data_IF_641021738285
#
_entry.id   IF_641021738285
#
_cell.length_a   1.000
_cell.length_b   1.000
_cell.length_c   1.000
_cell.angle_alpha   90.00
_cell.angle_beta   90.00
_cell.angle_gamma   90.00
#
_symmetry.space_group_name_H-M   'P 1'
#
loop_
_entity.id
_entity.type
_entity.pdbx_description
1 polymer ?
#
# COMPACT_ATOMS: atom_id res chain seq x y z
N UNK A 1 -26.70 -19.93 -0.32
CA UNK A 1 -26.63 -18.90 -0.13
C UNK A 1 -27.28 -17.79 -0.51
N UNK A 2 -27.91 -17.03 0.43
CA UNK A 2 -29.29 -16.13 -0.02
C UNK A 2 -28.47 -14.98 0.05
N UNK A 3 -27.82 -14.03 -0.72
CA UNK A 3 -27.06 -12.94 -0.94
C UNK A 3 -28.03 -11.92 -1.61
N UNK A 4 -28.53 -10.38 -0.71
CA UNK A 4 -29.10 -10.05 -1.93
C UNK A 4 -29.03 -9.60 -2.97
N UNK A 5 -29.85 -9.52 -3.98
CA UNK A 5 -29.52 -9.57 -5.31
C UNK A 5 -29.86 -7.85 -6.00
N UNK A 6 -28.48 -7.60 -6.83
CA UNK A 6 -28.74 -6.45 -7.79
C UNK A 6 -28.66 -6.50 -9.23
N UNK A 7 -29.31 -5.94 -9.78
CA UNK A 7 -29.85 -6.55 -11.08
C UNK A 7 -28.85 -4.78 -11.88
N UNK A 8 -28.63 -5.47 -12.82
CA UNK A 8 -28.04 -4.43 -13.60
C UNK A 8 -28.63 -4.21 -14.97
N UNK A 9 -28.79 -2.72 -15.69
CA UNK A 9 -29.18 -2.06 -16.39
C UNK A 9 -29.05 -3.21 -18.14
N UNK A 10 -29.87 -3.45 -19.35
CA UNK A 10 -29.63 -3.80 -20.07
C UNK A 10 -28.73 -3.19 -20.52
N UNK A 11 -27.31 -4.02 -21.22
CA UNK A 11 -26.18 -3.83 -22.27
C UNK A 11 -24.86 -2.84 -20.70
N UNK A 12 -25.02 -3.13 -19.40
CA UNK A 12 -24.30 -2.66 -18.27
C UNK A 12 -23.25 -4.09 -18.01
N UNK A 13 -23.64 -5.25 -18.52
CA UNK A 13 -22.48 -6.34 -18.54
C UNK A 13 -21.54 -6.73 -19.06
N UNK A 14 -21.55 -6.12 -20.57
CA UNK A 14 -20.13 -6.45 -21.03
C UNK A 14 -18.98 -6.18 -20.45
N UNK A 15 -18.71 -5.27 -19.62
CA UNK A 15 -17.64 -5.13 -18.69
C UNK A 15 -17.44 -6.12 -17.84
N UNK A 16 -18.25 -6.83 -17.25
CA UNK A 16 -18.23 -7.95 -16.55
C UNK A 16 -17.51 -9.35 -17.85
N UNK A 17 -17.82 -9.40 -18.57
CA UNK A 17 -17.37 -10.28 -19.49
C UNK A 17 -15.93 -10.71 -19.50
N UNK A 18 -15.34 -9.40 -19.54
CA UNK A 18 -14.20 -9.00 -19.43
C UNK A 18 -13.49 -9.17 -17.94
N UNK A 19 -14.01 -9.96 -17.12
CA UNK A 19 -13.82 -9.50 -15.08
C UNK A 19 -13.60 -8.26 -14.85
N UNK A 20 -14.12 -6.92 -15.10
CA UNK A 20 -14.24 -5.86 -14.44
C UNK A 20 -14.86 -5.88 -13.56
N UNK A 21 -14.20 -5.59 -12.35
CA UNK A 21 -14.23 -5.48 -10.74
C UNK A 21 -15.31 -4.56 -10.13
N UNK A 22 -15.70 -3.49 -10.98
CA UNK A 22 -16.71 -2.29 -10.44
C UNK A 22 -17.81 -2.47 -11.41
N UNK A 23 -19.07 -2.31 -10.02
CA UNK A 23 -20.43 -2.07 -10.55
C UNK A 23 -20.50 -0.93 -10.00
N UNK A 24 -20.37 -0.09 -11.46
CA UNK A 24 -20.49 1.48 -10.86
C UNK A 24 -22.13 1.87 -10.29
N UNK A 25 -22.93 2.68 -9.65
CA UNK A 25 -24.28 3.06 -9.15
C UNK A 25 -24.91 3.35 -10.67
N UNK A 26 -24.88 3.73 -11.32
CA UNK A 26 -25.35 4.34 -12.74
C UNK A 26 -25.71 2.56 -13.56
N UNK A 27 -25.07 1.73 -13.21
CA UNK A 27 -25.31 0.41 -13.71
C UNK A 27 -26.08 -0.01 -13.24
N UNK A 28 -26.76 0.55 -12.00
CA UNK A 28 -27.58 -0.18 -11.32
C UNK A 28 -29.12 0.07 -12.25
N UNK A 29 -30.09 -1.68 -12.00
CA UNK A 29 -31.55 -1.60 -12.63
C UNK A 29 -32.29 -1.61 -11.41
N UNK A 30 -32.17 -2.18 -10.49
CA UNK A 30 -32.29 -2.45 -8.97
C UNK A 30 -32.19 -3.31 -8.27
N UNK A 31 -32.43 -3.08 -7.25
CA UNK A 31 -32.12 -3.73 -5.67
C UNK A 31 -33.61 -4.64 -5.23
N UNK A 32 -33.24 -5.64 -5.18
CA UNK A 32 -34.03 -6.65 -4.09
C UNK A 32 -34.56 -6.13 -3.25
N UNK A 33 -33.53 -5.95 -2.51
CA UNK A 33 -33.80 -5.15 -1.36
C UNK A 33 -32.50 -4.86 -1.21
N UNK A 34 -32.76 -3.12 -0.36
CA UNK A 34 -31.82 -2.05 -0.12
C UNK A 34 -30.50 -2.55 0.74
N UNK A 35 -29.26 -3.03 0.17
CA UNK A 35 -28.34 -3.33 0.95
C UNK A 35 -27.77 -2.73 1.62
N UNK A 36 -27.03 -2.85 3.06
CA UNK A 36 -26.18 -1.86 3.89
C UNK A 36 -24.75 -1.93 3.23
N UNK A 37 -24.04 -1.37 3.68
CA UNK A 37 -22.67 -0.87 3.82
C UNK A 37 -21.78 -2.22 4.11
N UNK A 38 -21.14 -2.42 3.32
CA UNK A 38 -20.36 -4.37 3.36
C UNK A 38 -21.19 -5.01 3.26
N UNK A 39 -22.07 -4.76 3.05
CA UNK A 39 -23.14 -6.74 2.67
C UNK A 39 -22.62 -7.56 0.97
N UNK A 40 -22.35 -8.82 1.64
CA UNK A 40 -22.44 -9.25 0.70
C UNK A 40 -23.34 -9.59 -0.79
N UNK A 41 -23.24 -9.20 -1.69
CA UNK A 41 -24.23 -9.03 -2.41
C UNK A 41 -23.79 -9.91 -3.98
N UNK A 42 -25.52 -10.71 -4.48
CA UNK A 42 -24.94 -11.34 -5.67
C UNK A 42 -25.45 -10.23 -6.76
N UNK A 43 -24.72 -10.01 -8.44
CA UNK A 43 -25.11 -9.26 -9.12
C UNK A 43 -25.74 -10.04 -10.34
N UNK A 44 -26.40 -10.02 -10.87
CA UNK A 44 -27.15 -10.16 -11.84
C UNK A 44 -27.34 -9.13 -13.19
N UNK A 45 -27.20 -9.95 -14.46
CA UNK A 45 -27.96 -9.07 -15.56
C UNK A 45 -29.22 -8.60 -15.61
N UNK A 46 -29.64 -7.83 -16.75
CA UNK A 46 -30.95 -7.68 -16.63
C UNK A 46 -31.82 -8.89 -17.22
N UNK A 47 -31.60 -10.23 -17.32
CA UNK A 47 -32.26 -11.57 -17.39
C UNK A 47 -32.49 -12.60 -16.14
N UNK A 48 -31.78 -11.87 -15.00
CA UNK A 48 -31.49 -12.56 -14.25
C UNK A 48 -30.22 -13.53 -13.92
N UNK A 49 -29.27 -13.78 -15.50
CA UNK A 49 -28.25 -14.21 -15.10
C UNK A 49 -26.88 -13.97 -14.16
N UNK A 50 -26.41 -15.00 -13.54
CA UNK A 50 -25.63 -14.47 -12.69
C UNK A 50 -24.20 -14.00 -13.28
N UNK A 51 -23.82 -12.67 -12.88
CA UNK A 51 -22.28 -12.41 -13.45
C UNK A 51 -21.36 -12.60 -12.42
N UNK A 52 -21.86 -11.94 -10.65
CA UNK A 52 -20.48 -12.49 -9.51
C UNK A 52 -21.43 -12.23 -8.48
N UNK A 53 -20.62 -12.07 -7.50
CA UNK A 53 -20.21 -11.96 -5.72
C UNK A 53 -19.77 -10.84 -5.69
N UNK A 54 -20.04 -9.59 -5.07
CA UNK A 54 -19.24 -9.01 -4.05
C UNK A 54 -19.67 -7.99 -2.80
N UNK A 55 -18.68 -7.16 -2.42
CA UNK A 55 -19.51 -6.10 -1.50
C UNK A 55 -20.33 -4.71 -1.33
N UNK A 56 -20.99 -4.58 -1.64
CA UNK A 56 -21.26 -3.23 -1.55
C UNK A 56 -21.25 -2.39 -0.86
N UNK A 57 -21.42 -0.83 -1.38
CA UNK A 57 -20.87 0.26 -0.37
C UNK A 57 -21.47 1.65 -1.01
N UNK A 58 -22.27 2.54 -0.73
CA UNK A 58 -22.37 3.77 -0.91
C UNK A 58 -21.56 4.74 -1.32
N UNK A 59 -21.87 4.91 -3.06
CA UNK A 59 -20.79 5.85 -3.85
C UNK A 59 -20.90 5.44 -4.87
N UNK A 60 -20.06 5.92 -6.11
CA UNK A 60 -19.81 6.23 -7.63
C UNK A 60 -19.56 4.42 -7.94
N UNK A 61 -18.67 3.80 -7.15
CA UNK A 61 -18.76 2.26 -7.43
C UNK A 61 -19.39 1.65 -6.08
N UNK A 62 -20.07 1.02 -6.74
CA UNK A 62 -21.67 0.41 -5.93
C UNK A 62 -21.39 -0.48 -5.57
N UNK A 63 -20.48 -1.49 -5.94
CA UNK A 63 -20.10 -2.81 -6.03
C UNK A 63 -18.93 -2.95 -6.25
N UNK A 64 -17.93 -3.63 -5.44
CA UNK A 64 -16.82 -4.22 -5.84
C UNK A 64 -16.71 -6.03 -6.21
N UNK A 65 -16.93 -6.24 -7.01
CA UNK A 65 -17.09 -8.41 -7.67
C UNK A 65 -15.98 -8.77 -6.89
N UNK A 66 -15.75 -9.82 -5.86
CA UNK A 66 -14.98 -10.34 -5.09
C UNK A 66 -15.00 -11.65 -5.67
N UNK A 67 -15.89 -12.53 -6.82
CA UNK A 67 -15.58 -13.46 -7.73
C UNK A 67 -16.50 -13.32 -8.79
N UNK A 68 -16.42 -14.14 -9.75
CA UNK A 68 -17.06 -14.72 -10.35
C UNK A 68 -18.06 -15.64 -10.48
N UNK A 69 -17.69 -16.57 -9.52
CA UNK A 69 -18.28 -17.35 -8.88
C UNK A 69 -19.04 -17.51 -8.33
N UNK A 70 -20.07 -18.89 -8.44
CA UNK A 70 -20.96 -18.77 -7.34
C UNK A 70 -20.21 -19.89 -6.59
N UNK A 71 -19.61 -18.93 -5.14
CA UNK A 71 -19.29 -19.65 -4.15
C UNK A 71 -19.52 -18.59 -2.96
N UNK A 72 -19.43 -19.40 -1.74
CA UNK A 72 -19.64 -18.40 -0.28
C UNK A 72 -18.42 -17.59 -0.07
N UNK A 73 -18.51 -16.30 0.63
CA UNK A 73 -17.52 -15.49 0.79
C UNK A 73 -17.78 -15.62 1.91
N UNK A 74 -16.80 -16.03 2.75
CA UNK A 74 -16.17 -16.89 4.28
C UNK A 74 -15.07 -16.86 4.51
N UNK A 75 -13.94 -17.27 5.62
CA UNK A 75 -12.82 -17.39 5.96
C UNK A 75 -12.23 -18.19 4.74
N UNK A 76 -12.90 -19.31 4.09
CA UNK A 76 -12.15 -20.37 3.13
C UNK A 76 -12.00 -19.69 1.92
N UNK A 77 -12.58 -18.67 1.42
CA UNK A 77 -12.64 -17.74 0.67
C UNK A 77 -11.51 -17.10 0.73
N UNK A 78 -11.35 -16.46 1.59
CA UNK A 78 -9.81 -15.38 2.00
C UNK A 78 -8.81 -15.81 1.81
N UNK A 79 -8.92 -17.28 2.87
CA UNK A 79 -8.08 -18.24 2.88
C UNK A 79 -7.01 -18.52 1.52
N UNK A 80 -8.07 -18.88 0.50
CA UNK A 80 -7.39 -19.02 -1.11
C UNK A 80 -7.03 -17.91 -1.73
N UNK A 81 -7.87 -16.74 -1.57
CA UNK A 81 -7.40 -15.70 -2.29
C UNK A 81 -6.03 -15.06 -1.68
N UNK A 82 -5.95 -15.38 -0.58
CA UNK A 82 -4.51 -14.87 0.72
C UNK A 82 -2.95 -15.77 0.01
N UNK A 83 -3.57 -17.15 -0.11
CA UNK A 83 -2.96 -18.54 -0.27
C UNK A 83 -1.95 -17.97 -2.08
N UNK A 84 -2.62 -17.79 -2.90
CA UNK A 84 -2.56 -17.08 -3.90
C UNK A 84 -1.71 -16.14 -4.14
N UNK A 85 -2.03 -15.10 -3.34
CA UNK A 85 -1.32 -13.63 -3.72
C UNK A 85 0.14 -14.50 -2.89
N UNK A 86 0.31 -15.07 -1.87
CA UNK A 86 1.52 -15.44 -1.07
C UNK A 86 2.12 -16.16 -1.99
N UNK A 87 1.60 -17.46 -2.87
CA UNK A 87 2.03 -17.95 -3.55
C UNK A 87 3.00 -17.21 -4.69
N UNK A 88 2.14 -15.95 -5.06
CA UNK A 88 2.82 -14.79 -6.39
C UNK A 88 4.10 -14.33 -5.61
N UNK A 89 3.98 -13.93 -4.80
CA UNK A 89 5.20 -13.50 -3.76
C UNK A 89 6.32 -14.49 -3.87
N UNK A 90 6.02 -15.58 -3.01
CA UNK A 90 7.51 -16.82 -3.51
C UNK A 90 7.89 -16.85 -4.93
N UNK A 91 6.90 -16.86 -5.51
CA UNK A 91 7.64 -17.14 -7.07
C UNK A 91 8.34 -16.20 -7.58
N UNK A 92 8.62 -14.77 -7.16
CA UNK A 92 8.76 -14.02 -7.27
C UNK A 92 10.15 -13.51 -6.58
N UNK A 93 10.32 -14.10 -6.00
CA UNK A 93 11.35 -14.06 -4.31
C UNK A 93 11.28 -13.18 -3.14
N UNK A 94 10.59 -12.63 -3.12
CA UNK A 94 9.82 -11.14 -2.42
C UNK A 94 9.93 -11.86 -1.04
N UNK A 95 9.81 -13.02 -0.67
CA UNK A 95 10.13 -13.51 0.82
C UNK A 95 11.03 -14.88 0.86
N UNK A 96 11.99 -14.53 0.91
CA UNK A 96 13.22 -15.38 0.56
C UNK A 96 13.79 -15.32 1.85
N UNK A 97 13.62 -14.85 3.42
CA UNK A 97 14.15 -15.42 4.35
C UNK A 97 14.77 -13.96 4.82
N UNK A 98 16.14 -14.11 4.98
CA UNK A 98 17.10 -12.76 5.88
C UNK A 98 17.33 -11.62 4.68
N UNK A 99 17.50 -12.41 3.08
CA UNK A 99 17.59 -11.13 1.94
C UNK A 99 16.05 -10.10 1.82
N UNK A 100 15.42 -11.09 1.63
CA UNK A 100 13.85 -10.12 1.60
C UNK A 100 12.99 -10.67 2.78
N UNK A 101 12.11 -10.14 3.42
CA UNK A 101 11.16 -10.57 4.49
C UNK A 101 10.02 -9.18 4.37
N UNK A 102 10.06 -8.11 3.56
CA UNK A 102 9.18 -7.02 2.87
C UNK A 102 8.69 -7.03 1.55
N UNK A 103 7.14 -7.07 1.43
CA UNK A 103 7.12 -6.83 0.45
C UNK A 103 5.40 -6.49 0.54
N UNK A 104 4.63 -6.17 -0.95
CA UNK A 104 3.13 -5.94 -0.76
C UNK A 104 2.68 -7.34 -0.86
N UNK A 105 1.99 -8.05 0.07
CA UNK A 105 1.72 -9.54 -0.36
C UNK A 105 0.01 -9.31 -0.66
N UNK A 106 -0.78 -8.24 -0.57
CA UNK A 106 -2.09 -8.16 -1.15
C UNK A 106 -2.12 -6.93 -1.58
N UNK A 107 -2.46 -6.34 -2.89
CA UNK A 107 -2.83 -4.97 -3.88
C UNK A 107 -4.03 -5.34 -3.90
N UNK A 108 -4.69 -4.95 -3.16
CA UNK A 108 -6.40 -4.80 -3.84
C UNK A 108 -7.33 -5.76 -4.89
N UNK A 109 -7.27 -5.19 -6.36
CA UNK A 109 -8.08 -5.23 -7.40
C UNK A 109 -6.98 -6.81 -8.00
N UNK A 110 -5.72 -6.05 -7.95
CA UNK A 110 -4.69 -6.78 -8.72
C UNK A 110 -4.21 -8.50 -8.05
N UNK A 111 -5.28 -8.85 -6.96
CA UNK A 111 -4.73 -9.92 -6.23
C UNK A 111 -6.54 -10.79 -5.57
N UNK A 112 -7.33 -9.97 -6.82
CA UNK A 112 -9.01 -10.48 -6.45
C UNK A 112 -9.47 -9.90 -5.09
N UNK A 113 -8.81 -9.24 -4.18
CA UNK A 113 -9.23 -9.02 -3.20
C UNK A 113 -9.23 -7.10 -3.06
N UNK A 114 -10.35 -6.34 -4.21
CA UNK A 114 -10.24 -4.80 -4.18
C UNK A 114 -11.11 -4.40 -2.49
N UNK A 115 -10.11 -3.48 -2.55
CA UNK A 115 -10.28 -2.95 -1.49
C UNK A 115 -9.54 -3.05 -0.01
N UNK A 116 -8.67 -4.30 -0.49
CA UNK A 116 -7.67 -4.61 0.92
C UNK A 116 -6.09 -4.77 0.52
N UNK A 117 -5.38 -3.84 1.28
CA UNK A 117 -3.63 -3.53 1.48
C UNK A 117 -3.34 -4.73 2.42
N UNK A 118 -1.97 -5.27 2.10
CA UNK A 118 -1.50 -6.33 3.11
C UNK A 118 -0.04 -5.81 2.74
N UNK A 119 0.66 -5.26 3.75
CA UNK A 119 2.18 -5.08 3.92
C UNK A 119 2.73 -6.10 4.44
N UNK A 120 4.05 -6.95 4.23
CA UNK A 120 4.37 -7.69 5.00
C UNK A 120 6.09 -6.89 5.52
N UNK A 121 6.14 -6.86 6.87
CA UNK A 121 7.44 -6.46 7.12
C UNK A 121 7.90 -7.29 8.67
N UNK A 122 9.00 -8.36 8.20
CA UNK A 122 9.59 -9.41 8.84
C UNK A 122 8.42 -10.43 9.27
N UNK A 123 8.16 -10.19 10.66
CA UNK A 123 6.96 -11.34 11.39
C UNK A 123 5.96 -10.10 11.27
N UNK A 124 5.48 -8.98 10.86
CA UNK A 124 4.45 -8.56 10.86
C UNK A 124 3.84 -8.20 9.54
N UNK A 125 2.44 -8.36 9.88
CA UNK A 125 1.53 -8.34 8.67
C UNK A 125 0.60 -6.83 8.71
N UNK A 126 0.92 -5.78 8.01
CA UNK A 126 0.12 -4.20 8.32
C UNK A 126 -0.75 -4.52 7.36
N UNK A 127 -2.43 -4.25 7.67
CA UNK A 127 -3.15 -4.25 7.34
C UNK A 127 -4.06 -2.88 6.69
N UNK A 128 -4.42 -2.73 5.83
CA UNK A 128 -5.50 -1.27 5.19
C UNK A 128 -6.80 -2.16 4.64
N UNK A 129 -7.91 -1.42 5.45
CA UNK A 129 -8.80 -1.72 4.16
C UNK A 129 -9.05 -0.49 4.06
N UNK A 130 -9.98 -0.25 2.58
CA UNK A 130 -10.30 1.22 2.03
C UNK A 130 -11.72 0.83 1.55
N UNK A 131 -12.66 -0.19 1.80
CA UNK A 131 -13.61 -0.31 1.52
C UNK A 131 -14.61 -0.51 3.02
N UNK A 132 -15.35 -0.82 3.13
CA UNK A 132 -16.66 -1.31 4.37
C UNK A 132 -16.50 -2.90 4.40
N UNK A 133 -16.82 -3.01 3.09
CA UNK A 133 -17.11 -4.54 3.14
C UNK A 133 -15.68 -5.50 3.74
N UNK A 134 -14.29 -4.98 3.08
CA UNK A 134 -13.51 -5.46 4.14
C UNK A 134 -12.98 -4.68 5.47
N UNK A 135 -13.19 -3.54 5.74
CA UNK A 135 -13.37 -3.30 7.50
C UNK A 135 -14.41 -4.64 7.95
N UNK A 136 -15.29 -4.80 7.60
CA UNK A 136 -16.12 -6.04 8.14
C UNK A 136 -15.55 -7.27 8.51
N UNK A 137 -15.02 -7.56 7.41
CA UNK A 137 -13.69 -8.90 7.35
C UNK A 137 -13.22 -8.95 8.24
N UNK A 138 -12.63 -8.17 8.76
CA UNK A 138 -11.38 -7.86 8.82
C UNK A 138 -10.23 -9.34 10.03
N UNK A 139 -11.35 -9.10 10.52
CA UNK A 139 -11.18 -10.64 11.18
C UNK A 139 -11.35 -11.80 11.24
N UNK A 140 -11.67 -12.39 10.08
CA UNK A 140 -11.87 -13.56 8.95
C UNK A 140 -10.60 -13.49 8.14
N UNK A 141 -10.50 -11.96 7.86
CA UNK A 141 -8.84 -12.02 6.87
C UNK A 141 -7.66 -12.13 7.90
N UNK A 142 -7.88 -11.74 8.93
CA UNK A 142 -6.59 -12.01 9.58
C UNK A 142 -6.62 -13.40 9.92
N UNK A 143 -7.83 -13.98 10.44
CA UNK A 143 -7.67 -15.75 10.57
C UNK A 143 -6.92 -16.32 9.31
N UNK A 144 -7.64 -15.91 8.33
CA UNK A 144 -7.35 -16.44 7.09
C UNK A 144 -5.74 -16.24 6.17
N UNK A 145 -5.06 -15.15 6.97
CA UNK A 145 -4.07 -14.94 6.73
C UNK A 145 -2.86 -15.28 7.54
N UNK A 146 -3.46 -15.89 8.69
CA UNK A 146 -2.23 -16.46 9.80
C UNK A 146 -2.67 -17.92 9.69
N UNK A 147 -3.37 -18.71 9.04
CA UNK A 147 -3.83 -19.91 8.62
C UNK A 147 -2.86 -20.33 7.50
N UNK A 148 -2.79 -19.01 6.56
CA UNK A 148 -1.69 -19.02 5.01
C UNK A 148 -0.78 -18.76 5.55
N UNK A 149 -0.09 -17.96 6.44
CA UNK A 149 1.48 -17.42 6.87
C UNK A 149 2.03 -18.48 7.92
N UNK A 150 1.51 -19.21 8.90
CA UNK A 150 1.97 -20.10 10.09
C UNK A 150 2.48 -19.07 10.84
N UNK A 151 3.63 -19.51 11.24
CA UNK A 151 4.78 -19.13 11.97
C UNK A 151 5.46 -18.51 11.30
N UNK A 152 5.56 -17.68 9.97
CA UNK A 152 6.00 -16.79 9.65
C UNK A 152 5.49 -15.52 10.06
N UNK A 153 4.07 -15.35 10.85
CA UNK A 153 3.86 -13.87 10.81
C UNK A 153 3.97 -14.28 12.23
N UNK A 154 4.38 -12.95 13.38
CA UNK A 154 3.77 -13.44 15.22
C UNK A 154 2.11 -11.86 15.04
N UNK A 155 2.62 -11.17 14.25
CA UNK A 155 2.06 -9.83 14.22
C UNK A 155 1.10 -9.37 12.84
N UNK A 156 -0.40 -9.08 13.56
CA UNK A 156 -1.21 -8.34 12.36
C UNK A 156 -1.65 -6.82 12.67
N UNK A 157 -0.63 -5.88 12.42
CA UNK A 157 -1.59 -4.62 12.77
C UNK A 157 -2.93 -4.06 11.93
N UNK A 158 -3.66 -3.48 12.38
CA UNK A 158 -5.02 -2.85 11.67
C UNK A 158 -5.03 -1.95 11.61
N UNK A 159 -4.64 -1.34 10.21
CA UNK A 159 -4.17 0.43 10.41
C UNK A 159 -5.45 1.06 8.98
N UNK A 160 -5.88 1.30 9.49
CA UNK A 160 -7.11 2.24 8.70
C UNK A 160 -8.44 3.10 9.01
N UNK A 161 -8.24 3.36 10.12
CA UNK A 161 -8.38 4.98 10.53
C UNK A 161 -8.40 6.24 9.67
N UNK A 162 -7.63 6.31 8.40
CA UNK A 162 -7.27 7.37 7.28
C UNK A 162 -7.38 6.66 6.08
N UNK A 163 -7.80 5.13 5.87
CA UNK A 163 -8.14 4.84 4.46
C UNK A 163 -9.74 4.46 4.37
N UNK A 164 -10.44 4.56 5.10
CA UNK A 164 -11.72 4.09 4.93
C UNK A 164 -12.90 5.15 4.55
N UNK A 165 -14.01 5.32 3.76
CA UNK A 165 -13.97 6.37 3.32
C UNK A 165 -15.13 6.83 4.36
N UNK A 166 -14.96 8.51 4.09
CA UNK A 166 -15.38 8.93 5.15
C UNK A 166 -16.90 8.93 5.24
N UNK A 167 -17.73 8.57 3.92
CA UNK A 167 -19.34 8.34 4.64
C UNK A 167 -19.63 7.69 4.87
N UNK A 168 -18.93 6.60 5.58
CA UNK A 168 -19.59 5.43 5.57
C UNK A 168 -19.62 5.79 7.47
N UNK A 169 -18.67 6.46 7.78
CA UNK A 169 -19.26 6.96 9.49
C UNK A 169 -18.89 5.23 10.26
N UNK A 170 -17.50 4.72 9.76
CA UNK A 170 -17.41 3.90 10.68
C UNK A 170 -16.05 4.53 11.63
N UNK A 171 -17.07 3.63 13.05
CA UNK A 171 -15.92 3.79 13.88
C UNK A 171 -14.57 2.99 14.10
N UNK A 172 -13.46 2.61 13.15
CA UNK A 172 -12.20 2.12 12.60
C UNK A 172 -10.90 2.80 13.65
N UNK A 173 -10.79 2.11 14.94
CA UNK A 173 -9.73 2.75 15.54
C UNK A 173 -8.14 1.79 14.92
N UNK A 174 -7.61 1.67 14.73
CA UNK A 174 -5.93 1.11 14.60
C UNK A 174 -5.76 0.29 15.52
N UNK A 175 -5.78 -1.48 15.48
CA UNK A 175 -5.40 -2.32 16.60
C UNK A 175 -4.57 -3.50 16.33
N UNK A 176 -3.88 -4.22 17.23
CA UNK A 176 -3.24 -5.44 16.97
C UNK A 176 -4.84 -6.32 17.05
N UNK A 177 -4.45 -6.78 15.62
CA UNK A 177 -5.92 -8.07 15.48
C UNK A 177 -5.39 -9.72 16.00
N UNK A 178 -3.72 -9.29 15.72
CA UNK A 178 -3.02 -10.95 16.54
C UNK A 178 -1.55 -9.78 16.92
N UNK A 179 -1.19 -10.98 18.29
CA UNK A 179 0.12 -9.91 18.99
C UNK A 179 0.01 -9.11 19.26
N UNK A 180 1.06 -8.22 19.05
CA UNK A 180 1.43 -6.97 19.89
C UNK A 180 2.72 -6.44 19.60
N UNK A 181 3.17 -6.20 20.56
CA UNK A 181 5.06 -5.41 20.17
C UNK A 181 5.63 -6.02 19.65
N UNK A 182 6.39 -5.85 18.46
CA UNK A 182 7.18 -7.08 17.60
C UNK A 182 8.62 -5.95 17.17
N UNK A 183 9.81 -6.64 17.18
CA UNK A 183 10.92 -6.13 16.49
C UNK A 183 10.62 -5.59 14.89
N UNK A 184 10.33 -4.24 15.07
CA UNK A 184 10.26 -3.56 13.48
C UNK A 184 11.37 -3.32 12.57
N UNK A 185 12.26 -3.99 12.42
CA UNK A 185 13.30 -4.12 11.38
C UNK A 185 13.12 -5.28 10.78
N UNK A 186 12.77 -4.45 8.81
CA UNK A 186 12.65 -5.49 8.05
C UNK A 186 13.87 -5.18 7.16
N UNK A 187 13.86 -6.18 6.21
CA UNK A 187 14.60 -6.47 4.65
C UNK A 187 14.26 -6.32 3.63
N UNK A 188 15.42 -5.94 3.15
CA UNK A 188 14.66 -5.30 1.24
C UNK A 188 16.12 -5.59 0.73
N UNK A 189 16.23 -6.70 -0.52
CA UNK A 189 17.60 -6.90 -0.90
C UNK A 189 18.92 -7.18 -0.34
N UNK A 190 18.81 -7.62 1.32
CA UNK A 190 19.45 -7.55 2.01
C UNK A 190 19.72 -6.00 2.59
N UNK A 191 19.22 -5.20 2.87
CA UNK A 191 19.19 -4.30 3.16
C UNK A 191 18.49 -4.26 4.40
N UNK A 192 18.78 -3.44 5.62
CA UNK A 192 17.98 -3.97 6.99
C UNK A 192 16.92 -1.89 7.05
N UNK A 193 16.01 -1.80 7.66
CA UNK A 193 15.47 -1.06 7.78
C UNK A 193 14.20 -1.16 9.13
N UNK A 194 14.42 0.20 9.79
CA UNK A 194 13.52 0.12 10.45
C UNK A 194 11.59 0.38 9.90
N UNK A 195 10.89 0.12 10.55
CA UNK A 195 9.29 0.47 10.03
C UNK A 195 8.59 0.73 11.51
N UNK A 196 7.99 2.12 11.12
CA UNK A 196 6.90 2.34 12.25
C UNK A 196 5.66 2.95 11.31
N UNK A 197 5.23 1.06 11.48
CA UNK A 197 3.87 0.83 11.11
C UNK A 197 2.62 1.61 11.84
N UNK A 198 3.12 2.08 13.04
CA UNK A 198 2.23 2.57 14.32
C UNK A 198 1.79 4.42 13.23
N UNK A 199 2.82 4.92 13.62
CA UNK A 199 2.84 6.48 13.34
C UNK A 199 3.48 6.79 11.81
N UNK A 200 4.00 6.13 11.28
CA UNK A 200 4.45 6.16 9.77
C UNK A 200 3.71 6.28 8.52
N UNK A 201 3.76 6.94 7.82
CA UNK A 201 3.19 7.08 6.43
C UNK A 201 2.29 5.42 6.03
N UNK A 202 1.15 5.83 5.52
CA UNK A 202 0.64 4.40 4.71
C UNK A 202 0.58 3.52 5.66
N UNK A 203 1.44 2.10 5.49
CA UNK A 203 1.67 0.72 5.93
C UNK A 203 2.94 1.21 6.73
N UNK A 204 3.84 2.37 6.78
CA UNK A 204 5.36 2.57 7.25
C UNK A 204 6.26 2.42 6.92
N UNK A 205 6.70 1.85 5.32
CA UNK A 205 7.28 1.92 4.28
C UNK A 205 6.43 2.29 3.16
N UNK A 206 7.47 2.54 1.76
CA UNK A 206 7.11 2.63 0.42
C UNK A 206 7.62 1.56 -0.36
N UNK A 207 7.08 0.09 -0.40
CA UNK A 207 7.93 -1.16 -0.84
C UNK A 207 7.12 -1.24 -2.53
N UNK A 208 6.20 -0.59 -2.62
CA UNK A 208 6.60 -0.26 -4.50
C UNK A 208 7.37 0.19 -5.39
N UNK A 209 8.11 1.11 -4.62
CA UNK A 209 9.65 1.75 -4.92
C UNK A 209 10.96 0.75 -4.82
N UNK A 210 10.70 -0.82 -4.57
CA UNK A 210 12.06 -1.65 -4.05
C UNK A 210 12.80 -1.70 -5.95
N UNK A 211 12.04 -1.55 -6.60
CA UNK A 211 13.02 -1.70 -8.30
C UNK A 211 13.67 0.14 -8.72
N UNK A 212 13.05 0.68 -8.27
CA UNK A 212 13.43 2.05 -8.26
C UNK A 212 14.79 2.20 -7.32
N UNK A 213 15.11 1.51 -6.04
CA UNK A 213 15.86 2.22 -5.06
C UNK A 213 16.69 1.06 -5.48
N UNK A 214 16.86 -0.36 -6.29
CA UNK A 214 18.09 -0.98 -7.13
C UNK A 214 18.58 -0.36 -8.01
N UNK A 215 17.54 -0.01 -8.90
CA UNK A 215 18.30 0.98 -9.73
C UNK A 215 18.88 2.21 -9.72
N UNK A 216 18.54 2.67 -8.39
CA UNK A 216 19.43 4.50 -7.85
C UNK A 216 20.93 3.62 -8.05
N UNK A 217 21.18 2.67 -7.08
CA UNK A 217 22.01 1.79 -6.72
C UNK A 217 22.61 1.79 -8.01
N UNK A 218 22.83 1.38 -8.77
CA UNK A 218 22.76 0.91 -10.09
C UNK A 218 24.20 2.18 -10.44
N UNK A 219 23.37 3.35 -10.55
CA UNK A 219 23.93 4.96 -11.12
C UNK A 219 24.46 5.18 -9.45
N UNK A 220 24.57 4.76 -8.19
CA UNK A 220 25.42 5.80 -7.34
C UNK A 220 26.89 6.22 -7.38
N UNK A 221 27.25 4.43 -8.00
CA UNK A 221 29.19 4.95 -7.97
C UNK A 221 29.48 6.04 -7.87
N UNK A 222 30.37 6.47 -7.13
CA UNK A 222 31.29 7.79 -6.89
C UNK A 222 30.77 9.04 -7.13
N UNK A 223 29.29 9.25 -7.34
CA UNK A 223 28.29 10.42 -7.56
C UNK A 223 28.23 10.99 -6.51
N UNK A 224 27.94 12.01 -6.06
CA UNK A 224 27.05 12.79 -4.57
C UNK A 224 25.71 12.47 -5.30
N UNK A 225 25.08 12.17 -3.95
CA UNK A 225 23.48 11.65 -4.28
C UNK A 225 22.87 12.75 -3.14
N UNK A 226 22.00 13.64 -4.08
CA UNK A 226 20.30 14.11 -3.37
C UNK A 226 19.25 13.28 -3.29
N UNK A 227 18.79 12.58 -1.87
CA UNK A 227 17.53 12.30 -1.72
C UNK A 227 16.60 13.09 -0.95
N UNK A 228 15.95 14.18 -2.28
CA UNK A 228 14.43 15.10 -1.63
C UNK A 228 13.45 13.96 -0.93
N UNK A 229 12.44 14.61 -0.48
CA UNK A 229 11.85 13.87 0.12
C UNK A 229 11.77 12.41 0.64
N UNK A 230 13.18 12.61 1.61
CA UNK A 230 13.97 11.42 1.50
C UNK A 230 12.78 10.23 2.46
N UNK A 231 12.07 10.77 3.44
CA UNK A 231 10.64 9.87 4.16
C UNK A 231 11.89 9.39 5.23
N UNK A 232 12.15 8.03 5.01
CA UNK A 232 12.60 7.18 6.04
C UNK A 232 14.15 6.55 5.47
N UNK A 233 14.79 7.48 4.70
CA UNK A 233 15.67 7.12 4.08
C UNK A 233 16.39 5.54 2.37
N UNK A 234 14.74 5.29 2.36
CA UNK A 234 15.08 4.09 1.32
C UNK A 234 16.24 4.38 0.52
N UNK A 235 16.22 5.41 -0.36
CA UNK A 235 16.51 5.72 -1.59
C UNK A 235 18.48 5.51 -0.89
N UNK A 236 18.42 6.30 0.18
CA UNK A 236 19.85 6.82 0.44
C UNK A 236 20.82 5.83 0.77
N UNK A 237 20.14 4.56 1.87
CA UNK A 237 20.85 3.47 2.22
C UNK A 237 21.06 2.63 0.91
N UNK A 238 20.29 2.54 0.06
CA UNK A 238 20.97 1.84 -1.91
C UNK A 238 21.56 2.97 -2.45
N UNK A 239 21.83 4.02 -2.23
CA UNK A 239 22.72 4.62 -2.73
C UNK A 239 24.15 4.51 -2.23
N UNK A 240 24.38 4.36 -0.97
CA UNK A 240 25.32 4.17 0.10
C UNK A 240 26.10 2.81 -0.49
N UNK A 241 24.89 2.01 -0.18
CA UNK A 241 25.25 0.50 -0.79
C UNK A 241 25.74 0.52 -2.49
N UNK A 242 25.39 1.10 -3.46
CA UNK A 242 26.14 1.27 -4.48
C UNK A 242 27.43 2.45 -4.41
N UNK A 243 27.85 2.40 -3.53
CA UNK A 243 29.30 3.18 -3.39
C UNK A 243 29.27 4.51 -3.49
N UNK A 244 27.90 5.43 -3.17
CA UNK A 244 28.50 6.87 -3.52
C UNK A 244 28.95 7.30 -2.58
N UNK A 245 30.09 8.51 -3.34
CA UNK A 245 31.29 9.36 -2.21
C UNK A 245 30.55 10.16 -1.48
N UNK A 246 29.61 10.78 -1.21
CA UNK A 246 28.38 11.50 -0.95
C UNK A 246 26.94 11.31 -1.01
N UNK A 247 26.03 10.91 -0.04
CA UNK A 247 24.74 11.50 0.31
C UNK A 247 24.12 12.13 1.04
N UNK A 248 23.02 13.43 0.57
CA UNK A 248 22.63 13.72 1.25
C UNK A 248 21.02 13.71 1.41
N UNK A 249 20.48 13.38 2.42
CA UNK A 249 18.93 13.12 2.96
C UNK A 249 17.99 14.56 3.44
N UNK A 250 17.25 14.73 2.52
CA UNK A 250 16.49 16.25 3.07
C UNK A 250 14.81 15.54 2.99
N UNK A 251 14.33 15.62 4.47
CA UNK A 251 12.48 16.11 4.32
C UNK A 251 12.64 16.76 5.19
N UNK A 252 11.31 17.53 5.33
CA UNK A 252 10.52 18.55 6.33
C UNK A 252 10.56 17.80 7.41
N UNK A 253 9.98 16.29 8.09
CA UNK A 253 10.12 15.64 8.67
C UNK A 253 11.26 15.31 9.81
N UNK A 254 11.09 16.17 11.11
CA UNK A 254 12.47 15.64 11.68
C UNK A 254 12.41 13.86 12.38
N UNK A 255 11.33 13.29 12.56
CA UNK A 255 10.93 11.94 13.03
C UNK A 255 11.49 11.27 12.07
N UNK A 256 11.25 11.52 10.56
CA UNK A 256 11.50 10.95 9.12
C UNK A 256 12.92 11.25 9.47
N UNK A 257 13.80 12.15 9.32
CA UNK A 257 14.96 12.28 9.08
C UNK A 257 16.31 11.73 10.74
N UNK A 258 15.48 11.25 11.73
CA UNK A 258 15.87 10.57 13.32
C UNK A 258 15.57 8.91 12.29
N UNK A 259 15.20 8.67 11.65
CA UNK A 259 14.68 7.05 11.49
C UNK A 259 15.35 7.10 10.00
N UNK A 260 16.07 7.55 9.03
CA UNK A 260 16.99 7.92 8.19
C UNK A 260 18.64 7.86 8.93
N UNK A 261 18.79 8.84 9.76
CA UNK A 261 20.08 8.50 10.20
C UNK A 261 20.19 6.71 11.21
N UNK A 262 19.02 6.73 12.02
CA UNK A 262 19.07 5.07 12.55
C UNK A 262 18.94 3.99 11.08
N UNK A 263 18.36 4.38 10.19
CA UNK A 263 18.51 3.45 9.12
C UNK A 263 19.78 3.15 8.48
N UNK A 264 20.64 4.53 8.03
CA UNK A 264 21.75 4.21 7.70
C UNK A 264 22.79 3.74 8.72
N UNK A 265 22.61 4.32 9.92
CA UNK A 265 24.06 3.15 10.90
C UNK A 265 23.85 1.91 10.83
N UNK A 266 22.18 1.82 10.91
CA UNK A 266 21.62 -0.02 10.98
C UNK A 266 22.91 -0.50 9.71
N UNK A 267 23.00 0.03 8.80
CA UNK A 267 23.70 -1.01 7.21
C UNK A 267 24.78 -0.68 7.26
N UNK A 268 25.46 0.99 7.47
CA UNK A 268 26.85 1.56 7.82
C UNK A 268 27.07 2.03 8.84
N UNK A 269 27.37 1.29 10.02
CA UNK A 269 27.89 1.54 11.02
C UNK A 269 29.09 2.66 11.28
N UNK A 270 29.54 4.02 11.85
CA UNK A 270 30.11 4.90 11.68
C UNK A 270 30.05 5.53 10.23
N UNK A 271 29.86 5.05 9.11
CA UNK A 271 30.13 6.04 7.52
C UNK A 271 30.16 7.14 7.83
N UNK A 272 30.58 7.85 7.56
CA UNK A 272 30.53 9.24 7.61
C UNK A 272 30.21 10.20 6.00
N UNK A 273 29.95 9.39 5.21
CA UNK A 273 29.48 9.93 3.66
C UNK A 273 28.07 10.48 3.85
N UNK A 274 27.50 10.18 4.99
CA UNK A 274 25.94 10.62 4.83
C UNK A 274 25.82 11.86 6.10
N UNK A 275 24.81 12.53 5.15
CA UNK A 275 23.99 13.68 5.94
C UNK A 275 22.47 13.94 5.63
N UNK A 276 21.69 14.43 6.51
CA UNK A 276 20.53 14.43 6.73
C UNK A 276 20.67 15.15 7.43
N UNK A 277 19.19 16.09 6.33
CA UNK A 277 18.33 17.96 6.65
C UNK A 277 16.99 18.12 6.90
N UNK A 278 16.66 18.09 8.46
CA UNK A 278 15.07 18.72 8.70
C UNK A 278 14.54 19.37 8.14
N UNK A 279 14.71 20.03 6.88
CA UNK A 279 14.07 20.83 6.41
C UNK A 279 13.36 20.64 5.03
N UNK A 280 12.76 21.69 5.10
CA UNK A 280 11.90 22.36 3.53
C UNK A 280 12.36 21.92 2.51
N UNK A 281 12.02 21.19 1.66
CA UNK A 281 12.99 20.68 0.18
C UNK A 281 13.00 22.22 -0.50
N UNK A 282 12.22 22.60 -0.77
CA UNK A 282 12.55 24.26 -1.76
C UNK A 282 13.58 25.72 -0.67
N UNK A 283 13.95 25.66 0.22
CA UNK A 283 14.59 26.26 0.94
C UNK A 283 15.84 25.76 1.14
N UNK A 284 16.25 23.88 1.10
CA UNK A 284 17.53 23.22 0.86
C UNK A 284 17.72 23.92 -0.60
N UNK A 285 16.88 23.59 -1.66
CA UNK A 285 17.17 24.22 -2.88
C UNK A 285 18.00 25.07 -3.50
N UNK A 286 17.07 26.36 -2.64
CA UNK A 286 17.29 27.92 -3.16
C UNK A 286 19.06 27.95 -2.05
N UNK A 287 19.63 26.80 -0.96
CA UNK A 287 21.01 27.37 -0.16
C UNK A 287 21.85 26.17 -1.12
N UNK A 288 21.57 25.24 -1.84
CA UNK A 288 22.35 24.12 -2.15
C UNK A 288 23.71 24.70 -3.41
N UNK A 289 24.48 24.49 -3.86
CA UNK A 289 25.21 24.97 -4.68
C UNK A 289 25.23 23.59 -5.82
N UNK A 290 25.76 23.85 -6.92
CA UNK A 290 26.03 23.29 -8.05
C UNK A 290 27.04 21.74 -7.47
N UNK A 291 26.86 21.00 -6.46
CA UNK A 291 27.37 19.90 -5.54
C UNK A 291 27.10 18.42 -5.77
N UNK A 292 26.26 18.36 -6.89
CA UNK A 292 25.38 16.92 -6.72
C UNK A 292 25.31 16.27 -8.23
N UNK A 293 25.86 15.32 -8.18
CA UNK A 293 25.83 14.32 -9.77
C UNK A 293 24.76 14.14 -10.47
N UNK A 294 23.60 14.05 -8.92
CA UNK A 294 22.30 12.53 -9.28
C UNK A 294 21.33 13.38 -7.92
N UNK A 295 20.38 13.35 -8.36
CA UNK A 295 19.24 14.05 -7.52
C UNK A 295 18.02 12.83 -7.82
N UNK A 296 17.31 12.13 -6.24
CA UNK A 296 16.08 12.38 -6.41
C UNK A 296 15.36 12.87 -5.96
N UNK A 297 14.08 12.85 -6.74
CA UNK A 297 13.39 14.10 -6.64
C UNK A 297 11.54 12.95 -6.80
N UNK A 298 11.34 12.80 -5.33
CA UNK A 298 9.74 11.62 -5.36
C UNK A 298 9.40 12.68 -4.31
N UNK A 299 8.52 13.67 -4.74
CA UNK A 299 8.04 14.64 -4.03
C UNK A 299 6.27 14.18 -3.55
N UNK A 300 5.65 14.58 -2.34
CA UNK A 300 3.93 13.43 -2.06
C UNK A 300 3.46 14.88 -3.14
N UNK A 301 1.92 14.40 -3.52
CA UNK A 301 1.03 15.02 -4.02
C UNK A 301 0.57 16.27 -3.76
N UNK A 302 1.07 17.39 -4.77
CA UNK A 302 0.79 18.95 -4.38
C UNK A 302 -0.58 19.02 -4.44
N UNK A 303 -1.17 18.31 -5.41
CA UNK A 303 -2.68 18.97 -5.74
C UNK A 303 -3.59 17.77 -5.18
N UNK A 304 -3.78 17.78 -3.87
CA UNK A 304 -4.68 16.62 -3.07
C UNK A 304 -6.47 17.55 -3.35
N UNK A 305 -6.40 18.46 -4.07
CA UNK A 305 -7.85 18.98 -4.48
C UNK A 305 -7.78 19.82 -5.72
N UNK A 306 -9.34 19.96 -6.95
CA UNK A 306 -9.13 20.95 -7.93
C UNK A 306 -8.58 22.04 -7.86
N UNK A 307 -8.65 22.89 -6.60
CA UNK A 307 -8.76 24.22 -6.34
C UNK A 307 -6.97 24.63 -5.97
N UNK A 308 -6.32 23.65 -5.77
CA UNK A 308 -5.13 24.11 -5.64
C UNK A 308 -4.14 23.18 -6.76
N UNK A 309 -5.03 22.54 -8.19
CA UNK A 309 -3.98 22.36 -9.12
C UNK A 309 -3.02 23.41 -9.47
N UNK A 310 -3.64 24.70 -9.75
CA UNK A 310 -3.05 25.57 -10.31
C UNK A 310 -1.60 25.82 -10.20
N UNK A 311 -1.33 25.81 -8.16
CA UNK A 311 -0.31 26.39 -7.54
C UNK A 311 0.78 24.73 -7.43
N UNK A 312 -0.17 23.87 -7.91
CA UNK A 312 0.84 22.32 -8.03
C UNK A 312 1.36 22.60 -9.42
N UNK A 313 1.09 23.07 -10.48
CA UNK A 313 1.10 23.51 -12.12
C UNK A 313 2.43 23.66 -12.08
N UNK A 314 2.38 25.31 -11.07
CA UNK A 314 3.38 26.17 -10.81
C UNK A 314 4.64 25.58 -10.50
N UNK A 315 4.23 24.67 -9.24
CA UNK A 315 5.58 23.98 -8.68
C UNK A 315 6.43 23.10 -9.58
N UNK A 316 5.55 22.29 -10.44
CA UNK A 316 6.01 21.51 -11.31
C UNK A 316 6.23 22.36 -12.83
N UNK A 317 6.14 23.12 -13.31
CA UNK A 317 6.37 23.82 -14.51
C UNK A 317 7.44 24.85 -14.01
N UNK A 318 7.66 25.21 -13.05
CA UNK A 318 8.90 26.65 -12.78
C UNK A 318 10.30 25.81 -13.15
N UNK A 319 10.61 26.66 -14.20
CA UNK A 319 12.44 26.46 -14.74
C UNK A 319 13.23 26.11 -13.88
N UNK A 320 13.88 25.07 -13.68
CA UNK A 320 15.00 25.04 -13.08
C UNK A 320 16.20 26.17 -13.48
#
# INVERSE_FOLDING_TARGET
MDYIKITLKPGKEDSFHRFHPWVFSGAIYRFEKQPEEGDIVEVTDHQGNFIGIGQYQIGSIAVRILTFKQEEINEQFYFKRLQEAYNVRLSLGLLNGEYNNTCRLVHGEGDNLPGLIIDLYNKTAVMQAHTPGMHYARHQIAQALKSVLGNAIDNIYYKSETTLPYKAELDAENEYLLGGDAPNIATENGLKFYVDWVRGQKTGFFVDQRENRALLERYAHGRSVLNMFCYTGGFSFYAMRGNAKLVHSVDSSSKAIDLTCKNVELNFPGDNRHQAFAEDAFKFLDTMGDQYDLIILDPPAFAKHKKVLNNACLLYTSPS
#
